data_IF_185909155043
#
_entry.id   IF_185909155043
#
_cell.length_a   1.000
_cell.length_b   1.000
_cell.length_c   1.000
_cell.angle_alpha   90.00
_cell.angle_beta   90.00
_cell.angle_gamma   90.00
#
_symmetry.space_group_name_H-M   'P 1'
#
loop_
_entity.id
_entity.type
_entity.pdbx_description
1 polymer ?
#
# COMPACT_ATOMS: atom_id res chain seq x y z
N UNK A 1 -21.44 -59.14 12.61
CA UNK A 1 -20.47 -58.85 11.61
C UNK A 1 -21.42 -57.68 11.17
N UNK A 2 -22.21 -57.01 11.37
CA UNK A 2 -22.54 -55.40 11.09
C UNK A 2 -22.09 -54.50 11.83
N UNK A 3 -21.50 -54.71 12.81
CA UNK A 3 -21.08 -53.86 13.67
C UNK A 3 -19.44 -52.98 12.70
N UNK A 4 -18.48 -53.58 12.24
CA UNK A 4 -17.46 -53.42 12.09
C UNK A 4 -17.28 -52.77 10.91
N UNK A 5 -18.63 -52.85 9.92
CA UNK A 5 -18.63 -52.32 8.50
C UNK A 5 -18.97 -51.21 8.96
N UNK A 6 -20.09 -50.55 9.72
CA UNK A 6 -20.79 -49.33 9.96
C UNK A 6 -19.63 -48.44 10.51
N UNK A 7 -18.89 -49.43 11.71
CA UNK A 7 -17.63 -48.43 12.14
C UNK A 7 -16.58 -47.52 11.11
N UNK A 8 -16.31 -48.49 10.33
CA UNK A 8 -15.45 -48.28 9.16
C UNK A 8 -16.32 -47.34 8.42
N UNK A 9 -17.38 -46.90 7.84
CA UNK A 9 -17.77 -45.58 7.31
C UNK A 9 -18.13 -44.59 7.75
N UNK A 10 -18.34 -45.12 8.96
CA UNK A 10 -18.55 -43.93 10.25
C UNK A 10 -16.86 -42.90 10.57
N UNK A 11 -15.99 -44.02 10.41
CA UNK A 11 -14.54 -43.14 10.22
C UNK A 11 -14.38 -42.82 9.28
N UNK A 12 -14.30 -43.47 8.25
CA UNK A 12 -14.12 -42.55 5.96
C UNK A 12 -15.35 -41.06 6.59
N UNK A 13 -16.45 -40.95 7.05
CA UNK A 13 -17.09 -39.85 6.93
C UNK A 13 -16.93 -38.58 7.34
N UNK A 14 -16.53 -39.43 8.82
CA UNK A 14 -15.60 -38.35 9.79
C UNK A 14 -14.21 -37.44 9.54
N UNK A 15 -13.25 -38.45 8.78
CA UNK A 15 -11.85 -38.25 8.18
C UNK A 15 -12.19 -37.18 7.03
N UNK A 16 -13.37 -37.51 6.04
CA UNK A 16 -13.38 -36.54 4.89
C UNK A 16 -13.57 -35.55 5.48
N UNK A 17 -14.99 -35.14 6.39
CA UNK A 17 -15.04 -33.71 7.19
C UNK A 17 -13.72 -32.79 7.53
N UNK A 18 -12.77 -33.76 8.59
CA UNK A 18 -11.28 -33.23 8.91
C UNK A 18 -10.73 -32.90 8.03
N UNK A 19 -10.85 -33.71 6.21
CA UNK A 19 -10.09 -33.02 5.43
C UNK A 19 -10.64 -31.68 4.82
N UNK A 20 -12.04 -32.00 4.84
CA UNK A 20 -12.50 -30.39 4.16
C UNK A 20 -11.95 -29.24 5.16
N UNK A 21 -12.27 -29.47 6.64
CA UNK A 21 -11.50 -28.46 7.59
C UNK A 21 -10.30 -28.09 7.38
N UNK A 22 -9.34 -28.86 7.20
CA UNK A 22 -8.42 -28.51 7.09
C UNK A 22 -7.31 -27.64 6.30
N UNK A 23 -7.90 -28.56 4.83
CA UNK A 23 -8.36 -27.24 3.35
C UNK A 23 -8.67 -25.78 3.58
N UNK A 24 -9.67 -25.79 4.60
CA UNK A 24 -10.17 -24.52 4.94
C UNK A 24 -9.39 -23.60 5.80
N UNK A 25 -8.51 -24.41 6.75
CA UNK A 25 -7.03 -23.72 7.78
C UNK A 25 -6.16 -23.72 6.74
N UNK A 26 -5.59 -24.57 6.00
CA UNK A 26 -4.82 -24.54 4.75
C UNK A 26 -5.17 -22.88 3.87
N UNK A 27 -6.05 -22.45 3.48
CA UNK A 27 -6.80 -21.04 2.42
C UNK A 27 -6.80 -20.16 3.54
N UNK A 28 -7.00 -20.22 4.72
CA UNK A 28 -7.00 -19.27 5.85
C UNK A 28 -5.36 -18.85 6.32
N UNK A 29 -4.81 -20.11 6.43
CA UNK A 29 -3.22 -19.53 6.18
C UNK A 29 -2.42 -19.11 5.34
N UNK A 30 -2.84 -19.28 4.35
CA UNK A 30 -2.39 -18.85 2.80
C UNK A 30 -3.17 -17.31 2.86
N UNK A 31 -4.20 -16.79 2.99
CA UNK A 31 -4.76 -15.46 3.43
C UNK A 31 -4.18 -14.75 4.47
N UNK A 32 -3.29 -15.22 5.38
CA UNK A 32 -3.10 -14.48 6.52
C UNK A 32 -1.60 -14.38 6.86
N UNK A 33 -0.80 -15.07 5.43
CA UNK A 33 0.45 -15.77 6.19
C UNK A 33 1.58 -14.36 6.67
N UNK A 34 0.96 -13.37 7.27
CA UNK A 34 1.80 -12.26 7.94
C UNK A 34 1.60 -12.45 9.36
N UNK A 35 0.34 -13.15 9.93
CA UNK A 35 0.40 -12.84 11.76
C UNK A 35 0.91 -14.14 12.25
N UNK A 36 2.09 -13.93 12.62
CA UNK A 36 2.92 -14.61 13.62
C UNK A 36 2.16 -15.39 14.36
N UNK A 37 1.35 -14.96 15.45
CA UNK A 37 0.65 -15.80 16.72
C UNK A 37 -0.10 -16.65 16.69
N UNK A 38 -1.25 -16.29 15.54
CA UNK A 38 -2.14 -16.82 14.79
C UNK A 38 -1.58 -18.56 13.97
N UNK A 39 -0.18 -18.61 13.38
CA UNK A 39 0.36 -19.37 12.59
C UNK A 39 0.85 -20.49 13.39
N UNK A 40 0.98 -19.96 14.86
CA UNK A 40 1.94 -21.20 15.82
C UNK A 40 0.44 -22.55 15.80
N UNK A 41 -0.72 -21.94 16.74
CA UNK A 41 -1.99 -22.69 16.70
C UNK A 41 -2.26 -23.51 15.21
N UNK A 42 -2.77 -22.52 14.72
CA UNK A 42 -2.96 -23.39 13.64
C UNK A 42 -1.86 -24.53 12.94
N UNK A 43 -0.45 -23.96 12.81
CA UNK A 43 0.28 -25.11 12.63
C UNK A 43 0.37 -26.20 13.36
N UNK A 44 0.49 -26.37 15.05
CA UNK A 44 0.46 -27.58 15.89
C UNK A 44 -0.73 -27.92 15.50
N UNK A 45 -2.21 -27.66 15.01
CA UNK A 45 -3.36 -28.53 14.86
C UNK A 45 -3.20 -29.16 13.56
N UNK A 46 -2.47 -28.51 12.53
CA UNK A 46 -1.64 -29.23 11.15
C UNK A 46 -1.09 -30.17 11.20
N UNK A 47 -0.28 -30.44 11.82
CA UNK A 47 1.07 -31.01 12.38
C UNK A 47 -0.16 -32.48 12.75
N UNK A 48 -0.69 -32.21 14.06
CA UNK A 48 -1.42 -33.34 14.78
C UNK A 48 -2.87 -34.06 14.11
N UNK A 49 -3.30 -32.88 12.86
CA UNK A 49 -4.51 -33.76 11.89
C UNK A 49 -3.41 -34.51 11.00
N UNK A 50 -2.12 -34.13 10.01
CA UNK A 50 -1.00 -35.30 9.89
C UNK A 50 -1.02 -36.73 10.69
N UNK A 51 -0.23 -36.66 11.74
CA UNK A 51 0.00 -37.50 12.70
C UNK A 51 -1.98 -38.59 12.70
N UNK A 52 -2.71 -37.47 12.84
CA UNK A 52 -3.79 -38.83 13.05
C UNK A 52 -3.72 -39.23 11.58
N UNK A 53 -3.91 -38.48 10.40
CA UNK A 53 -4.26 -38.96 9.27
C UNK A 53 -3.25 -40.24 9.17
N UNK A 54 -2.06 -40.36 9.02
CA UNK A 54 -1.07 -41.21 8.97
C UNK A 54 -1.37 -42.78 9.73
N UNK A 55 -1.71 -42.75 10.87
CA UNK A 55 -2.73 -43.26 11.98
C UNK A 55 -3.75 -44.29 11.46
N UNK A 56 -5.06 -43.35 10.91
CA UNK A 56 -5.96 -43.81 10.20
C UNK A 56 -5.42 -44.57 8.78
N UNK A 57 -4.86 -44.30 7.96
CA UNK A 57 -4.29 -44.84 6.72
C UNK A 57 -3.77 -46.50 6.90
N UNK A 58 -2.89 -46.23 8.30
CA UNK A 58 -2.31 -47.69 8.58
C UNK A 58 -3.50 -48.54 9.22
N UNK A 59 -4.49 -48.18 10.10
CA UNK A 59 -5.90 -49.23 10.50
C UNK A 59 -6.46 -49.58 9.13
N UNK A 60 -6.93 -48.47 8.25
CA UNK A 60 -7.64 -48.93 7.18
C UNK A 60 -6.82 -50.05 6.27
N UNK A 61 -5.28 -50.12 5.84
CA UNK A 61 -4.74 -51.24 5.56
C UNK A 61 -5.17 -52.36 6.77
N UNK A 62 -4.59 -52.41 7.45
CA UNK A 62 -5.10 -53.44 8.77
C UNK A 62 -6.68 -53.96 8.05
N UNK A 63 -7.43 -53.09 8.22
CA UNK A 63 -9.15 -53.61 7.71
C UNK A 63 -9.17 -54.30 6.96
N UNK A 64 -8.46 -53.63 5.47
CA UNK A 64 -8.66 -54.17 4.27
C UNK A 64 -8.30 -55.78 4.01
N UNK A 65 -6.79 -55.67 4.76
CA UNK A 65 -6.31 -56.49 4.74
C UNK A 65 -6.89 -57.65 5.90
N UNK A 66 -7.97 -57.78 6.34
CA UNK A 66 -8.21 -58.90 7.28
C UNK A 66 -9.57 -59.21 6.04
N UNK A 67 -10.09 -58.27 5.57
CA UNK A 67 -11.51 -58.28 4.64
C UNK A 67 -11.40 -58.96 3.57
N UNK A 68 -9.98 -58.87 2.99
CA UNK A 68 -9.36 -60.09 1.76
C UNK A 68 -8.91 -61.14 2.69
N UNK A 69 -8.48 -61.88 3.78
CA UNK A 69 -7.85 -62.68 4.32
C UNK A 69 -9.02 -63.69 4.87
N UNK A 70 -10.43 -62.87 5.32
CA UNK A 70 -11.73 -63.07 5.65
C UNK A 70 -12.06 -64.11 4.19
N UNK A 71 -12.23 -63.23 3.18
CA UNK A 71 -12.80 -63.67 1.78
C UNK A 71 -11.67 -65.39 1.60
N UNK A 72 -10.81 -65.25 1.55
CA UNK A 72 -10.22 -66.63 1.53
C UNK A 72 -10.43 -67.90 2.03
N UNK A 73 -10.63 -67.66 3.61
CA UNK A 73 -10.70 -68.98 4.51
C UNK A 73 -12.03 -68.74 4.74
N UNK A 74 -13.09 -69.27 3.95
CA UNK A 74 -14.49 -69.99 4.06
C UNK A 74 -14.32 -71.56 4.98
N UNK A 75 -14.16 -71.22 5.92
CA UNK A 75 -13.84 -73.16 6.93
C UNK A 75 -13.15 -73.40 7.95
N UNK A 76 -12.41 -72.50 8.36
CA UNK A 76 -11.58 -72.55 9.66
C UNK A 76 -12.03 -71.35 10.56
N UNK A 77 -12.78 -71.85 11.96
CA UNK A 77 -13.31 -71.38 13.22
C UNK A 77 -12.33 -71.89 14.20
N UNK A 78 -10.92 -71.14 14.56
CA UNK A 78 -10.50 -70.42 15.74
C UNK A 78 -9.56 -69.80 15.79
N UNK A 79 -9.98 -68.37 16.90
CA UNK A 79 -8.84 -67.69 17.36
C UNK A 79 -9.36 -66.41 16.83
N UNK A 80 -10.05 -65.95 16.36
CA UNK A 80 -10.56 -65.09 15.94
C UNK A 80 -11.24 -63.34 17.12
N UNK A 81 -11.93 -63.84 18.06
CA UNK A 81 -12.72 -63.08 18.99
C UNK A 81 -12.24 -61.82 19.64
N UNK A 82 -10.88 -61.94 20.05
CA UNK A 82 -10.04 -61.20 21.07
C UNK A 82 -9.38 -59.75 20.17
N UNK A 83 -9.50 -60.31 18.41
CA UNK A 83 -8.53 -59.39 17.65
C UNK A 83 -9.83 -58.85 16.68
N UNK A 84 -10.65 -58.93 17.24
CA UNK A 84 -12.38 -57.96 16.05
C UNK A 84 -12.48 -57.02 17.10
N UNK A 85 -12.90 -57.37 18.41
CA UNK A 85 -12.88 -55.63 19.41
C UNK A 85 -11.99 -55.16 19.95
N UNK A 86 -10.92 -55.18 19.66
CA UNK A 86 -9.64 -54.41 19.62
C UNK A 86 -9.65 -53.45 18.65
N UNK A 87 -10.20 -53.67 16.94
CA UNK A 87 -9.89 -52.99 15.98
C UNK A 87 -11.68 -51.89 16.39
N UNK A 88 -12.34 -52.30 16.55
CA UNK A 88 -13.58 -51.41 16.29
C UNK A 88 -13.51 -51.24 18.06
N UNK A 89 -12.65 -51.12 18.78
CA UNK A 89 -12.38 -50.51 19.30
C UNK A 89 -11.24 -48.78 19.30
N UNK A 90 -10.43 -49.71 19.00
CA UNK A 90 -9.45 -48.38 18.08
C UNK A 90 -10.07 -47.82 16.64
N UNK A 91 -10.95 -48.12 16.22
CA UNK A 91 -11.96 -47.23 15.60
C UNK A 91 -12.60 -46.09 16.04
N UNK A 92 -13.37 -46.54 16.88
CA UNK A 92 -14.25 -45.87 18.15
C UNK A 92 -13.38 -44.79 18.89
N UNK A 93 -12.11 -45.28 19.11
CA UNK A 93 -10.88 -44.24 19.52
C UNK A 93 -10.63 -43.12 18.64
N UNK A 94 -10.34 -43.85 17.34
CA UNK A 94 -10.30 -42.53 16.51
C UNK A 94 -11.58 -41.48 15.99
N UNK A 95 -12.33 -42.13 15.78
CA UNK A 95 -13.96 -41.50 15.72
C UNK A 95 -13.73 -40.09 16.72
N UNK A 96 -13.28 -40.77 18.43
CA UNK A 96 -13.30 -39.62 19.01
C UNK A 96 -12.25 -38.40 18.91
N UNK A 97 -11.12 -38.75 18.72
CA UNK A 97 -9.86 -38.37 18.19
C UNK A 97 -10.14 -37.36 17.24
N UNK A 98 -10.86 -37.23 16.27
CA UNK A 98 -11.09 -36.77 15.26
C UNK A 98 -12.25 -35.40 15.87
N UNK A 99 -13.18 -36.30 16.61
CA UNK A 99 -13.89 -35.51 16.87
C UNK A 99 -13.46 -34.14 17.99
N UNK A 100 -12.25 -34.58 18.48
CA UNK A 100 -11.31 -33.68 19.54
C UNK A 100 -11.39 -33.04 18.59
N UNK A 101 -10.01 -32.89 17.92
CA UNK A 101 -9.25 -32.04 17.05
C UNK A 101 -9.75 -31.44 16.17
N UNK A 102 -11.27 -31.31 15.72
CA UNK A 102 -12.52 -30.77 14.99
C UNK A 102 -12.97 -30.03 16.35
N UNK A 103 -13.15 -29.66 17.82
CA UNK A 103 -13.33 -29.05 18.96
C UNK A 103 -12.17 -28.14 19.31
N UNK A 104 -10.61 -28.89 18.86
CA UNK A 104 -9.78 -27.44 19.26
C UNK A 104 -10.04 -26.36 18.19
N UNK A 105 -10.37 -26.55 17.17
CA UNK A 105 -10.37 -25.37 16.06
C UNK A 105 -11.66 -24.72 16.14
N UNK A 106 -12.02 -23.63 16.25
CA UNK A 106 -13.12 -23.06 16.29
C UNK A 106 -13.37 -22.39 15.14
N UNK A 107 -13.90 -23.32 13.93
CA UNK A 107 -14.04 -22.92 12.65
C UNK A 107 -14.90 -21.78 12.53
N UNK A 108 -16.11 -21.30 12.81
CA UNK A 108 -16.96 -20.24 12.80
C UNK A 108 -16.50 -18.94 13.19
N UNK A 109 -14.80 -19.07 14.21
CA UNK A 109 -14.14 -18.07 14.39
C UNK A 109 -13.24 -17.68 13.06
N UNK A 110 -12.82 -19.01 12.47
CA UNK A 110 -11.92 -18.98 11.43
C UNK A 110 -13.09 -18.55 9.83
N UNK A 111 -14.12 -18.81 9.92
CA UNK A 111 -14.96 -18.33 8.76
C UNK A 111 -15.45 -17.06 8.35
N UNK A 112 -15.80 -16.69 9.94
CA UNK A 112 -16.43 -14.94 10.09
C UNK A 112 -15.38 -14.13 10.27
N UNK A 113 -14.00 -14.55 10.29
CA UNK A 113 -12.88 -13.50 9.99
C UNK A 113 -12.61 -13.56 8.39
N UNK A 114 -13.48 -12.66 7.54
CA UNK A 114 -13.35 -12.47 6.54
C UNK A 114 -11.48 -12.30 6.07
N UNK A 115 -10.62 -12.42 5.28
CA UNK A 115 -9.90 -11.82 4.94
C UNK A 115 -9.85 -10.19 5.03
N UNK A 116 -8.36 -9.93 6.26
CA UNK A 116 -8.34 -8.32 6.22
C UNK A 116 -8.79 -7.55 4.94
N UNK A 117 -9.74 -6.59 4.63
CA UNK A 117 -9.47 -6.06 3.26
C UNK A 117 -8.22 -5.62 2.75
N UNK A 118 -7.59 -6.03 1.79
CA UNK A 118 -5.79 -5.63 1.20
C UNK A 118 -6.32 -4.17 1.57
N UNK A 119 -4.99 -3.76 2.01
CA UNK A 119 -4.46 -2.47 2.39
C UNK A 119 -5.13 -1.67 0.92
N UNK A 120 -5.95 -0.69 0.96
CA UNK A 120 -6.03 0.55 -0.11
C UNK A 120 -4.99 1.09 -0.73
N UNK A 121 -4.53 0.49 -2.51
CA UNK A 121 -3.59 0.73 -2.94
C UNK A 121 -3.05 2.33 -3.28
N UNK A 122 -4.76 2.60 -3.58
CA UNK A 122 -4.63 3.95 -4.02
C UNK A 122 -5.87 5.40 -3.28
N UNK A 123 -4.91 5.57 -2.42
CA UNK A 123 -5.62 6.37 -0.94
C UNK A 123 -5.52 7.67 -1.39
N UNK A 124 -6.56 7.99 -1.92
CA UNK A 124 -6.58 9.54 -2.48
C UNK A 124 -6.41 10.42 -1.62
N UNK A 125 -6.00 11.81 -1.86
CA UNK A 125 -5.39 13.05 -0.79
C UNK A 125 -6.47 14.02 -0.81
N UNK A 126 -7.31 14.18 -1.88
CA UNK A 126 -8.60 14.86 -2.13
C UNK A 126 -7.84 16.35 -2.64
N UNK A 127 -6.88 16.65 -3.17
CA UNK A 127 -6.12 17.43 -3.88
C UNK A 127 -7.10 18.78 -4.23
N UNK A 128 -6.69 19.89 -4.00
CA UNK A 128 -7.98 21.36 -4.11
C UNK A 128 -7.27 20.79 -6.08
N UNK A 129 -8.69 21.19 -6.54
CA UNK A 129 -8.61 21.36 -7.56
C UNK A 129 -8.45 22.67 -8.57
N UNK A 130 -7.33 22.60 -9.48
CA UNK A 130 -6.64 23.85 -9.94
C UNK A 130 -6.94 24.00 -11.73
N UNK A 131 -8.02 23.42 -12.23
CA UNK A 131 -8.23 23.67 -13.56
C UNK A 131 -8.71 25.48 -13.80
N UNK A 132 -8.82 25.98 -12.80
CA UNK A 132 -8.85 27.30 -13.18
C UNK A 132 -7.80 28.32 -13.43
N UNK A 133 -6.42 27.27 -13.19
CA UNK A 133 -4.93 28.21 -13.53
C UNK A 133 -4.29 26.77 -14.14
N UNK A 134 -4.37 27.12 -15.52
CA UNK A 134 -3.85 26.39 -16.56
C UNK A 134 -1.88 26.74 -16.73
N UNK A 135 -2.13 27.56 -15.96
CA UNK A 135 -0.29 27.60 -15.90
C UNK A 135 0.60 26.68 -14.55
N UNK A 136 -0.51 26.46 -14.10
CA UNK A 136 0.26 25.54 -12.77
C UNK A 136 -0.33 24.23 -12.91
N UNK A 137 -1.39 23.98 -13.33
CA UNK A 137 -2.11 22.29 -14.21
C UNK A 137 -1.41 22.24 -15.19
N UNK A 138 -0.50 22.95 -16.08
CA UNK A 138 0.45 22.51 -16.95
C UNK A 138 1.70 21.66 -16.37
N UNK A 139 2.13 21.87 -15.11
CA UNK A 139 3.36 21.04 -14.73
C UNK A 139 2.68 19.87 -14.17
N UNK A 140 1.60 19.49 -13.52
CA UNK A 140 0.70 18.49 -13.41
C UNK A 140 0.76 17.76 -14.75
N UNK A 141 0.26 18.43 -15.93
CA UNK A 141 0.06 17.40 -17.17
C UNK A 141 1.49 17.20 -17.66
N UNK A 142 2.36 17.97 -17.42
CA UNK A 142 4.02 17.27 -18.31
C UNK A 142 4.65 16.41 -17.15
N UNK A 143 4.43 16.40 -15.78
CA UNK A 143 4.84 15.34 -14.54
C UNK A 143 3.97 13.76 -14.81
N UNK A 144 2.63 14.40 -15.23
CA UNK A 144 1.89 12.92 -15.42
C UNK A 144 2.19 12.28 -16.45
N UNK A 145 2.57 12.93 -17.32
CA UNK A 145 3.06 12.65 -18.95
C UNK A 145 4.48 11.72 -18.84
N UNK A 146 5.57 12.44 -18.08
CA UNK A 146 6.49 11.79 -17.26
C UNK A 146 6.29 10.76 -16.97
N UNK A 147 5.74 10.12 -16.07
CA UNK A 147 5.44 9.32 -15.00
C UNK A 147 4.97 8.23 -16.61
N UNK A 148 4.20 8.48 -17.07
CA UNK A 148 3.55 7.49 -18.12
C UNK A 148 4.57 6.71 -19.01
N UNK A 149 5.91 7.69 -19.21
CA UNK A 149 6.70 7.13 -20.26
C UNK A 149 7.58 5.65 -19.80
N UNK A 150 7.23 5.07 -20.27
CA UNK A 150 7.98 3.71 -20.06
C UNK A 150 9.25 4.12 -20.51
N UNK A 151 10.31 4.22 -20.38
CA UNK A 151 11.75 3.80 -20.89
C UNK A 151 12.43 2.53 -20.57
N UNK A 152 12.33 2.06 -21.92
CA UNK A 152 13.19 0.31 -21.71
C UNK A 152 14.36 0.26 -21.78
N UNK A 153 15.12 1.14 -21.23
CA UNK A 153 16.30 1.22 -20.18
C UNK A 153 16.71 1.01 -19.29
N UNK A 154 15.59 2.16 -18.40
CA UNK A 154 15.63 2.25 -17.04
C UNK A 154 14.40 1.90 -16.60
N UNK A 155 14.22 0.50 -15.94
CA UNK A 155 13.16 0.46 -15.08
C UNK A 155 12.27 0.82 -14.17
N UNK A 156 13.45 1.74 -13.52
CA UNK A 156 12.82 2.83 -12.35
C UNK A 156 13.67 3.90 -12.39
N UNK A 157 12.79 4.65 -12.28
CA UNK A 157 13.20 6.15 -12.78
C UNK A 157 12.46 7.35 -11.88
N UNK A 158 13.84 7.98 -11.81
CA UNK A 158 13.84 9.66 -10.67
C UNK A 158 13.47 10.78 -11.31
N UNK A 159 11.87 11.46 -10.92
CA UNK A 159 11.86 12.59 -11.39
C UNK A 159 11.81 13.45 -9.93
N UNK A 160 12.39 14.83 -9.90
CA UNK A 160 12.36 15.79 -8.78
C UNK A 160 11.83 17.04 -9.30
N UNK A 161 10.81 17.32 -8.43
CA UNK A 161 10.40 18.79 -8.79
C UNK A 161 10.89 19.88 -7.37
N UNK A 162 11.01 20.90 -7.99
CA UNK A 162 11.81 22.06 -6.94
C UNK A 162 11.18 23.27 -7.46
N UNK A 163 11.60 24.44 -6.66
CA UNK A 163 11.09 25.32 -6.82
C UNK A 163 11.13 26.20 -5.73
N UNK A 164 10.78 28.13 -5.44
CA UNK A 164 10.69 28.41 -4.24
C UNK A 164 9.64 27.60 -3.37
N UNK A 165 9.26 28.10 -1.92
CA UNK A 165 8.62 28.24 -1.33
C UNK A 165 7.53 28.83 -1.49
N UNK A 166 6.05 27.71 -1.22
CA UNK A 166 4.72 28.58 -1.34
C UNK A 166 4.55 28.61 -3.05
N UNK A 167 5.66 27.98 -4.07
CA UNK A 167 5.15 28.21 -5.24
C UNK A 167 3.84 27.00 -5.46
N UNK A 168 3.64 25.48 -5.48
CA UNK A 168 2.72 25.34 -5.38
C UNK A 168 3.22 23.82 -5.55
N UNK A 169 4.42 23.38 -5.35
CA UNK A 169 4.85 22.02 -5.40
C UNK A 169 4.13 20.84 -5.01
N UNK A 170 3.81 20.90 -3.72
CA UNK A 170 2.50 19.73 -3.25
C UNK A 170 1.11 19.79 -3.97
N UNK A 171 0.87 21.18 -4.08
CA UNK A 171 -0.50 20.92 -4.75
C UNK A 171 -0.27 20.38 -5.98
N UNK A 172 1.00 20.49 -7.44
CA UNK A 172 0.89 19.45 -8.18
C UNK A 172 1.25 18.54 -7.80
N UNK A 173 1.84 17.92 -7.19
CA UNK A 173 2.03 16.35 -6.46
C UNK A 173 1.00 15.60 -6.36
N UNK A 174 0.43 16.33 -5.64
CA UNK A 174 -1.00 16.12 -4.75
C UNK A 174 -2.26 15.47 -5.89
N UNK A 175 -1.84 16.62 -6.89
CA UNK A 175 -3.30 16.44 -8.46
C UNK A 175 -2.51 15.35 -9.32
N UNK A 176 -1.30 15.12 -9.22
CA UNK A 176 -0.96 13.60 -10.06
C UNK A 176 -1.08 12.86 -9.63
N UNK A 177 -1.00 12.90 -8.11
CA UNK A 177 -1.08 11.56 -6.95
C UNK A 177 -3.14 11.03 -7.57
N UNK A 178 -4.01 11.94 -7.04
CA UNK A 178 -5.00 12.02 -7.51
C UNK A 178 -5.76 11.81 -9.13
N UNK A 179 -5.03 11.84 -9.89
CA UNK A 179 -5.12 11.67 -11.30
C UNK A 179 -4.62 10.25 -11.19
N UNK A 180 -4.11 10.23 -10.65
CA UNK A 180 -3.46 8.50 -11.36
C UNK A 180 -4.04 7.60 -9.99
N UNK A 181 -4.83 7.69 -8.98
CA UNK A 181 -5.65 7.12 -8.27
C UNK A 181 -6.93 6.65 -8.41
N UNK A 182 -7.41 8.42 -9.71
CA UNK A 182 -8.47 8.23 -10.53
C UNK A 182 -8.47 7.33 -11.75
N UNK A 183 -7.53 6.46 -12.48
CA UNK A 183 -7.58 5.67 -13.27
C UNK A 183 -8.27 4.30 -13.22
N UNK A 184 -8.89 3.96 -13.98
CA UNK A 184 -9.31 2.70 -13.92
C UNK A 184 -8.13 1.55 -14.02
N UNK A 185 -8.81 0.22 -13.60
CA UNK A 185 -8.00 -0.68 -13.26
C UNK A 185 -7.12 -1.36 -14.62
N UNK A 186 -8.10 -1.01 -15.79
CA UNK A 186 -7.22 -1.29 -17.51
C UNK A 186 -6.41 -0.11 -17.86
N UNK A 187 -6.60 0.88 -16.97
CA UNK A 187 -5.64 2.26 -17.28
C UNK A 187 -4.23 2.12 -16.32
N UNK A 188 -4.71 2.01 -15.21
CA UNK A 188 -4.04 1.65 -14.46
C UNK A 188 -2.24 1.16 -14.48
N UNK A 189 -1.04 2.39 -14.52
CA UNK A 189 0.07 1.65 -14.92
C UNK A 189 0.59 1.43 -13.49
N UNK A 190 0.29 1.48 -12.27
CA UNK A 190 0.95 0.57 -11.28
C UNK A 190 0.18 -0.08 -10.30
N UNK A 191 0.55 -0.81 -9.95
CA UNK A 191 -0.21 -1.86 -8.93
C UNK A 191 -0.34 -0.67 -7.85
N UNK A 192 0.40 -0.02 -7.07
CA UNK A 192 0.68 0.24 -5.92
C UNK A 192 0.98 2.06 -6.15
N UNK A 193 0.33 2.82 -5.46
CA UNK A 193 0.63 4.37 -4.96
C UNK A 193 0.92 4.44 -4.16
N UNK A 194 1.96 5.09 -3.12
CA UNK A 194 2.49 5.49 -2.16
C UNK A 194 2.40 7.35 -2.02
N UNK A 195 2.17 7.96 -0.96
CA UNK A 195 2.62 9.25 -0.66
C UNK A 195 3.24 8.98 0.56
N UNK A 196 4.63 10.24 1.33
CA UNK A 196 5.10 10.58 2.06
C UNK A 196 5.43 11.67 1.95
N UNK A 197 5.27 12.83 3.17
CA UNK A 197 5.42 13.78 3.47
C UNK A 197 6.67 13.81 4.65
N UNK A 198 7.94 14.34 4.09
CA UNK A 198 8.56 14.07 4.83
C UNK A 198 8.68 15.62 6.11
N UNK A 199 9.13 15.93 7.45
CA UNK A 199 9.35 16.55 8.41
C UNK A 199 10.48 16.47 8.55
N UNK A 200 11.27 17.62 9.52
CA UNK A 200 12.06 17.45 10.52
C UNK A 200 12.67 16.54 11.01
N UNK A 201 11.59 15.32 11.68
CA UNK A 201 11.91 14.63 12.36
C UNK A 201 11.76 12.94 11.93
N UNK A 202 10.91 13.21 10.76
CA UNK A 202 11.25 11.76 9.70
C UNK A 202 12.27 11.08 9.00
N UNK A 203 12.73 9.97 9.38
CA UNK A 203 13.39 9.37 8.35
C UNK A 203 13.08 8.22 7.87
N UNK A 204 13.80 7.32 7.58
CA UNK A 204 14.15 6.14 6.72
C UNK A 204 13.17 5.30 7.29
N UNK A 205 12.81 4.70 8.58
CA UNK A 205 11.99 3.90 9.56
C UNK A 205 10.83 4.58 9.06
N UNK A 206 10.31 5.44 8.95
CA UNK A 206 8.82 5.67 9.18
C UNK A 206 8.43 5.96 7.66
N UNK A 207 9.08 6.31 6.37
CA UNK A 207 9.27 5.90 5.12
C UNK A 207 8.72 4.34 4.83
N UNK A 208 9.69 3.42 5.56
CA UNK A 208 8.99 2.36 5.57
C UNK A 208 8.35 1.71 6.50
N UNK A 209 7.58 2.19 7.47
CA UNK A 209 6.18 2.00 8.22
C UNK A 209 5.28 1.98 7.36
N UNK A 210 5.27 3.52 6.34
CA UNK A 210 4.21 4.04 5.72
C UNK A 210 4.21 2.85 3.91
N UNK A 211 5.28 2.31 3.52
CA UNK A 211 5.09 1.26 2.59
C UNK A 211 4.82 0.01 2.91
N UNK A 212 5.40 -0.39 4.42
CA UNK A 212 4.71 -1.65 4.59
C UNK A 212 3.34 -1.76 5.04
N UNK A 213 2.79 -0.66 5.90
CA UNK A 213 1.23 -1.11 5.53
C UNK A 213 0.31 -0.70 4.69
N UNK A 214 0.93 -0.42 3.60
CA UNK A 214 0.42 0.03 2.64
C UNK A 214 0.58 -1.46 1.43
N UNK A 215 1.64 -1.93 1.61
CA UNK A 215 1.83 -3.15 0.83
C UNK A 215 1.42 -4.15 1.61
N UNK A 216 0.77 -4.55 2.71
CA UNK A 216 0.33 -5.39 4.06
C UNK A 216 1.45 -6.22 4.73
N UNK A 217 2.49 -5.90 4.54
CA UNK A 217 3.50 -5.88 5.19
C UNK A 217 3.53 -5.83 6.73
N UNK A 218 3.45 -6.90 7.86
CA UNK A 218 3.47 -7.16 9.17
C UNK A 218 5.51 -6.25 9.40
N UNK A 219 4.67 -4.99 9.99
CA UNK A 219 6.49 -4.28 10.41
C UNK A 219 6.25 -5.08 12.27
N UNK A 220 7.72 -5.84 12.35
CA UNK A 220 8.18 -6.05 13.63
C UNK A 220 8.84 -5.28 14.07
N UNK A 221 8.51 -4.64 15.05
CA UNK A 221 9.24 -3.01 15.64
C UNK A 221 10.61 -3.85 16.14
N UNK A 222 11.26 -4.76 16.34
CA UNK A 222 12.60 -5.35 16.49
C UNK A 222 13.55 -5.08 15.24
N UNK A 223 13.15 -5.28 13.78
CA UNK A 223 13.64 -5.25 13.02
C UNK A 223 14.38 -4.40 12.70
N UNK A 224 15.73 -4.33 12.33
CA UNK A 224 16.69 -3.14 11.94
C UNK A 224 15.75 -2.44 10.32
N UNK A 225 16.46 -1.29 9.91
CA UNK A 225 15.98 -0.36 9.15
C UNK A 225 16.70 -1.71 7.48
N UNK A 226 17.32 -2.20 7.49
CA UNK A 226 18.11 -3.46 6.80
C UNK A 226 16.98 -4.39 5.92
N UNK A 227 16.70 -5.11 7.32
CA UNK A 227 15.93 -6.18 7.14
C UNK A 227 14.31 -5.31 6.30
N UNK A 228 13.97 -4.35 7.00
CA UNK A 228 12.94 -3.76 6.36
C UNK A 228 12.76 -3.22 4.99
N UNK A 229 14.12 -2.93 4.76
CA UNK A 229 14.30 -2.62 3.27
C UNK A 229 14.17 -3.87 2.48
N UNK A 230 14.98 -4.96 2.73
CA UNK A 230 14.85 -6.19 1.84
C UNK A 230 13.39 -7.02 2.08
N UNK A 231 12.92 -6.66 2.80
CA UNK A 231 11.66 -7.38 2.74
C UNK A 231 10.83 -6.48 1.52
N UNK A 232 10.87 -4.65 1.83
CA UNK A 232 10.09 -3.75 0.80
C UNK A 232 10.60 -4.16 -0.16
N UNK A 233 11.88 -4.25 -0.39
CA UNK A 233 12.47 -4.30 -1.73
C UNK A 233 11.87 -5.46 -2.31
N UNK A 234 11.89 -7.03 -1.66
CA UNK A 234 11.52 -8.13 -2.43
C UNK A 234 10.20 -8.17 -2.67
N UNK A 235 9.14 -7.73 -2.47
CA UNK A 235 7.39 -7.04 -2.13
C UNK A 235 7.36 -6.48 -3.92
N UNK A 236 8.27 -5.42 -3.68
CA UNK A 236 8.38 -4.60 -4.63
C UNK A 236 8.91 -5.16 -6.54
N UNK A 237 9.67 -6.27 -5.82
CA UNK A 237 10.13 -6.95 -7.58
C UNK A 237 9.20 -6.86 -8.30
N UNK A 238 8.00 -7.88 -7.86
CA UNK A 238 6.72 -8.84 -8.57
C UNK A 238 5.44 -6.97 -8.97
N UNK A 239 6.09 -5.80 -8.34
CA UNK A 239 5.19 -4.84 -8.59
C UNK A 239 5.53 -3.48 -9.37
N UNK A 240 5.26 -3.05 -10.07
CA UNK A 240 4.84 -1.71 -10.19
C UNK A 240 4.72 -0.59 -9.00
N UNK A 241 4.92 0.23 -9.14
CA UNK A 241 4.38 1.10 -7.87
C UNK A 241 5.22 3.31 -8.22
N UNK A 242 4.16 3.20 -7.87
CA UNK A 242 4.62 4.84 -7.82
C UNK A 242 5.04 5.47 -6.60
N UNK A 243 5.94 6.27 -5.95
CA UNK A 243 6.47 6.63 -4.68
C UNK A 243 6.47 8.47 -5.03
N UNK A 244 5.39 8.89 -4.51
CA UNK A 244 5.86 10.31 -4.07
C UNK A 244 6.34 10.49 -2.33
N UNK A 245 7.26 11.34 -2.78
CA UNK A 245 8.02 12.07 -1.58
C UNK A 245 8.12 13.41 -1.49
N UNK A 246 7.20 14.24 -0.89
CA UNK A 246 6.93 15.29 -0.83
C UNK A 246 7.92 15.96 0.23
N UNK A 247 7.94 17.60 0.53
CA UNK A 247 8.60 18.34 1.23
C UNK A 247 10.09 17.72 1.81
N UNK A 248 10.89 17.05 0.70
CA UNK A 248 12.18 16.38 0.89
C UNK A 248 13.50 17.98 1.47
N UNK A 249 13.89 17.67 2.07
CA UNK A 249 14.85 18.50 2.58
C UNK A 249 16.03 18.60 2.92
N UNK A 250 16.36 16.87 2.54
CA UNK A 250 17.84 16.16 2.93
C UNK A 250 17.73 15.19 1.85
N UNK A 251 19.12 14.88 1.66
CA UNK A 251 18.99 13.57 0.51
C UNK A 251 18.48 12.03 0.89
N UNK A 252 17.59 11.51 0.36
CA UNK A 252 17.30 10.18 0.79
C UNK A 252 17.62 8.79 0.16
N UNK A 253 18.40 8.10 0.49
CA UNK A 253 18.71 6.98 0.58
C UNK A 253 17.67 5.79 0.07
N UNK A 254 17.34 5.52 -1.27
CA UNK A 254 16.23 4.69 -1.82
C UNK A 254 16.47 3.61 -1.82
N UNK A 255 17.73 3.12 -1.23
CA UNK A 255 18.13 1.61 -1.60
C UNK A 255 17.77 1.33 0.06
N UNK A 256 17.80 2.32 1.27
CA UNK A 256 17.58 1.98 2.60
C UNK A 256 16.27 1.64 2.81
N UNK A 257 15.44 2.51 1.78
CA UNK A 257 13.88 2.53 1.81
C UNK A 257 13.44 1.27 1.59
N UNK A 258 14.06 0.45 0.61
CA UNK A 258 13.92 -0.65 -0.26
C UNK A 258 13.78 -0.72 -1.75
N UNK A 259 13.70 0.60 -2.13
CA UNK A 259 13.95 1.26 -3.47
C UNK A 259 14.81 0.91 -4.24
N UNK A 260 14.91 -0.37 -5.51
CA UNK A 260 16.47 -1.02 -5.95
C UNK A 260 16.13 0.11 -7.26
N UNK A 261 16.88 -0.02 -8.08
CA UNK A 261 17.62 0.16 -9.08
C UNK A 261 16.97 -1.22 -10.12
N UNK A 262 16.30 -1.09 -11.44
CA UNK A 262 15.75 -2.66 -11.88
C UNK A 262 13.87 -3.06 -11.23
N UNK A 263 13.69 -2.33 -10.70
CA UNK A 263 12.30 -2.56 -10.29
C UNK A 263 11.81 -1.72 -11.09
N UNK A 264 10.25 -1.88 -11.40
CA UNK A 264 9.12 -1.26 -12.02
C UNK A 264 8.58 -0.29 -11.05
N UNK A 265 9.45 0.60 -11.04
CA UNK A 265 8.96 1.69 -10.20
C UNK A 265 9.04 3.35 -10.77
N UNK A 266 8.56 4.58 -9.48
CA UNK A 266 8.88 5.75 -10.09
C UNK A 266 8.84 6.52 -8.77
N UNK A 267 9.80 7.22 -8.43
CA UNK A 267 9.84 8.15 -7.63
C UNK A 267 10.04 9.37 -7.65
N UNK A 268 9.08 10.05 -7.58
CA UNK A 268 8.76 11.94 -7.30
C UNK A 268 9.17 12.11 -6.16
N UNK A 269 10.13 13.47 -5.94
CA UNK A 269 10.57 14.15 -4.70
C UNK A 269 9.86 15.56 -5.24
N UNK A 270 9.66 15.91 -3.93
CA UNK A 270 9.25 17.45 -3.90
C UNK A 270 10.40 18.15 -2.80
N UNK A 271 10.85 19.18 -3.77
CA UNK A 271 12.06 19.84 -2.86
C UNK A 271 11.82 21.16 -2.78
N UNK A 272 12.72 22.17 -1.89
CA UNK A 272 13.11 23.61 -2.09
C UNK A 272 13.57 23.81 -2.79
N UNK A 273 14.78 23.30 -3.24
CA UNK A 273 15.88 23.61 -4.35
C UNK A 273 16.34 22.65 -4.99
N UNK A 274 17.64 23.08 -5.56
CA UNK A 274 18.12 21.68 -7.13
C UNK A 274 19.60 21.41 -5.74
N UNK A 275 19.83 20.06 -5.67
CA UNK A 275 20.59 19.69 -5.53
C UNK A 275 20.55 18.37 -6.57
N UNK A 276 22.27 17.86 -6.99
CA UNK A 276 22.46 16.87 -7.81
C UNK A 276 22.95 15.79 -6.73
N UNK A 277 21.60 14.59 -6.55
CA UNK A 277 21.82 13.19 -5.84
C UNK A 277 22.81 12.81 -6.67
N UNK A 278 24.30 12.19 -6.60
CA UNK A 278 24.98 11.56 -7.28
C UNK A 278 24.80 10.34 -5.85
N UNK A 279 23.55 9.29 -6.26
CA UNK A 279 23.65 8.85 -5.62
C UNK A 279 24.02 7.40 -6.43
N UNK A 280 25.36 7.11 -5.92
CA UNK A 280 25.73 5.47 -6.51
C UNK A 280 25.03 4.87 -5.98
N UNK A 281 24.24 3.59 -7.18
CA UNK A 281 23.37 2.50 -6.63
C UNK A 281 24.48 1.18 -6.39
N UNK A 282 23.83 0.31 -5.49
CA UNK A 282 24.95 -0.59 -5.41
C UNK A 282 25.61 -1.40 -6.67
N UNK A 283 25.55 -1.32 -7.55
CA UNK A 283 26.24 -1.68 -8.73
C UNK A 283 27.21 -0.67 -9.32
N UNK A 284 27.54 1.00 -8.66
CA UNK A 284 28.53 2.23 -9.50
C UNK A 284 27.65 2.72 -10.19
N UNK A 285 25.92 2.56 -10.57
CA UNK A 285 25.48 3.02 -11.76
C UNK A 285 24.56 4.45 -10.84
N UNK A 286 24.99 5.76 -11.08
CA UNK A 286 23.90 6.92 -11.05
C UNK A 286 22.66 6.70 -10.95
N UNK A 287 21.55 7.38 -10.53
CA UNK A 287 19.79 7.04 -10.87
C UNK A 287 19.93 8.29 -11.70
N UNK A 288 18.97 8.06 -12.89
CA UNK A 288 18.78 9.13 -13.67
C UNK A 288 17.55 9.24 -12.84
N UNK A 289 17.99 10.75 -12.89
CA UNK A 289 17.24 12.07 -12.02
C UNK A 289 16.64 13.07 -13.75
N UNK A 290 15.63 12.96 -14.02
CA UNK A 290 15.05 14.15 -14.36
C UNK A 290 14.45 15.28 -13.26
N UNK A 291 14.96 16.87 -13.71
CA UNK A 291 14.33 17.85 -12.93
C UNK A 291 13.31 18.88 -13.54
N UNK A 292 12.25 18.72 -12.82
CA UNK A 292 11.14 20.24 -13.23
C UNK A 292 11.23 20.86 -12.01
N UNK A 293 11.31 22.30 -12.82
CA UNK A 293 11.58 23.76 -11.95
C UNK A 293 10.11 23.99 -11.91
N UNK A 294 9.24 24.44 -10.83
CA UNK A 294 8.13 25.08 -10.85
C UNK A 294 8.67 26.65 -10.63
N UNK A 295 8.21 27.58 -11.57
CA UNK A 295 9.01 28.68 -11.23
C UNK A 295 7.73 30.09 -10.98
N UNK A 296 6.45 29.01 -10.78
CA UNK A 296 5.21 30.04 -10.41
C UNK A 296 3.89 30.01 -11.58
N UNK A 297 2.98 30.80 -10.85
CA UNK A 297 1.91 30.86 -12.13
C UNK A 297 2.03 31.84 -13.19
N UNK A 298 1.63 31.87 -14.18
CA UNK A 298 1.69 33.12 -15.18
C UNK A 298 1.05 34.43 -14.47
N UNK A 299 1.11 35.87 -15.28
CA UNK A 299 0.63 36.89 -14.60
C UNK A 299 -0.93 36.41 -14.53
N UNK A 300 -1.46 36.33 -15.71
CA UNK A 300 -2.70 36.47 -15.86
C UNK A 300 -3.65 35.12 -15.17
N UNK A 301 -3.13 34.19 -14.46
CA UNK A 301 -3.60 33.04 -13.27
C UNK A 301 -3.45 33.88 -12.42
N UNK A 302 -2.15 34.60 -11.80
CA UNK A 302 -1.75 35.31 -11.00
C UNK A 302 -2.98 36.57 -10.43
N UNK A 303 -3.28 37.13 -11.46
CA UNK A 303 -4.12 38.74 -11.55
C UNK A 303 -5.58 37.39 -11.18
N UNK A 304 -5.95 36.46 -11.73
CA UNK A 304 -7.30 35.47 -11.83
C UNK A 304 -7.22 35.09 -10.47
N UNK A 305 -6.97 34.52 -9.77
CA UNK A 305 -6.53 34.22 -8.57
C UNK A 305 -6.34 35.55 -7.22
N UNK A 306 -6.07 36.32 -7.50
CA UNK A 306 -6.22 37.94 -6.51
C UNK A 306 -7.19 38.26 -6.41
N UNK A 307 -8.00 38.47 -7.87
CA UNK A 307 -9.26 38.75 -8.14
C UNK A 307 -10.20 38.04 -7.10
N UNK A 308 -10.27 36.79 -7.41
CA UNK A 308 -10.88 35.78 -6.88
C UNK A 308 -10.53 36.01 -5.09
N UNK A 309 -9.98 36.13 -4.67
CA UNK A 309 -9.56 36.29 -3.15
C UNK A 309 -10.55 37.90 -2.99
N UNK A 310 -10.16 38.76 -3.28
CA UNK A 310 -10.30 39.96 -3.08
C UNK A 310 -12.11 40.29 -3.69
N UNK A 311 -12.47 40.25 -4.70
CA UNK A 311 -13.99 40.20 -5.20
C UNK A 311 -14.84 39.39 -4.35
N UNK A 312 -14.59 38.59 -3.08
CA UNK A 312 -15.07 38.03 -1.90
C UNK A 312 -16.33 39.07 -1.33
N UNK A 313 -16.07 40.09 -1.55
CA UNK A 313 -16.64 41.66 -1.33
C UNK A 313 -17.16 42.38 -1.65
N UNK A 314 -17.88 42.40 -3.01
CA UNK A 314 -18.00 43.01 -4.13
C UNK A 314 -18.10 44.35 -4.92
N UNK A 315 -17.04 45.08 -3.82
CA UNK A 315 -17.23 46.43 -4.45
C UNK A 315 -15.96 47.33 -4.43
N UNK A 316 -14.96 46.42 -4.13
CA UNK A 316 -13.07 46.98 -4.17
C UNK A 316 -12.85 47.03 -5.50
N UNK A 317 -13.09 46.10 -6.35
CA UNK A 317 -12.06 46.19 -7.65
C UNK A 317 -12.92 47.23 -8.52
N UNK A 318 -14.26 47.81 -8.51
CA UNK A 318 -15.01 48.65 -9.56
C UNK A 318 -13.96 49.80 -9.10
N UNK A 319 -13.03 50.62 -8.45
CA UNK A 319 -12.62 51.44 -8.64
C UNK A 319 -11.16 51.17 -9.32
N UNK A 320 -11.11 51.60 -10.55
CA UNK A 320 -10.24 51.73 -11.53
C UNK A 320 -8.44 51.93 -11.25
N UNK A 321 -8.62 52.84 -10.29
CA UNK A 321 -6.93 53.22 -9.24
C UNK A 321 -6.78 51.77 -8.70
N UNK A 322 -7.50 51.33 -8.27
CA UNK A 322 -7.35 49.96 -7.30
C UNK A 322 -7.09 49.04 -8.41
N UNK A 323 -8.00 48.58 -9.27
CA UNK A 323 -7.00 47.78 -9.83
C UNK A 323 -5.82 47.87 -11.19
N UNK A 324 -5.24 49.19 -11.17
CA UNK A 324 -4.14 49.98 -12.11
C UNK A 324 -3.10 49.06 -11.12
N UNK A 325 -3.44 49.44 -9.21
CA UNK A 325 -2.18 49.19 -8.40
C UNK A 325 -2.49 47.68 -8.01
N UNK A 326 -3.15 46.95 -8.06
CA UNK A 326 -3.71 45.36 -8.09
C UNK A 326 -3.02 44.70 -8.93
N UNK A 327 -2.50 45.12 -9.71
CA UNK A 327 -1.74 44.49 -10.83
C UNK A 327 -0.53 44.83 -11.05
N UNK A 328 0.17 46.05 -10.90
CA UNK A 328 1.39 45.83 -9.87
C UNK A 328 1.76 45.55 -8.80
N UNK A 329 1.29 45.26 -7.99
CA UNK A 329 1.44 44.33 -6.64
C UNK A 329 1.51 42.85 -6.67
N UNK A 330 0.17 42.36 -8.04
CA UNK A 330 0.28 40.59 -8.40
C UNK A 330 1.62 40.49 -9.35
N UNK A 331 2.56 41.58 -9.72
CA UNK A 331 3.54 41.03 -10.54
C UNK A 331 4.75 41.34 -9.91
N UNK A 332 4.28 42.08 -8.15
CA UNK A 332 6.07 42.33 -7.34
C UNK A 332 5.86 40.50 -6.59
N UNK A 333 4.70 39.96 -6.73
CA UNK A 333 4.37 38.54 -6.31
C UNK A 333 5.07 37.50 -6.80
N UNK A 334 5.39 37.95 -7.98
CA UNK A 334 6.22 36.90 -9.14
C UNK A 334 5.66 35.41 -9.32
N UNK A 335 4.24 35.83 -8.91
CA UNK A 335 3.31 34.36 -9.69
C UNK A 335 3.42 33.83 -8.79
N UNK A 336 3.81 33.63 -7.42
CA UNK A 336 4.25 32.78 -5.86
C UNK A 336 2.43 32.47 -5.65
N UNK A 337 1.65 31.50 -5.90
CA UNK A 337 0.60 31.05 -5.31
C UNK A 337 0.36 31.97 -3.72
N UNK A 338 1.29 31.65 -2.46
CA UNK A 338 1.28 31.90 -1.41
C UNK A 338 1.55 33.65 -1.44
N UNK A 339 2.12 33.74 -1.73
CA UNK A 339 2.80 35.13 -1.65
C UNK A 339 1.42 36.13 -2.45
N UNK A 340 0.77 35.39 -3.31
CA UNK A 340 -0.37 36.38 -4.35
C UNK A 340 -1.56 36.38 -2.77
N UNK A 341 -1.87 34.90 -2.48
CA UNK A 341 -2.95 35.02 -1.42
C UNK A 341 -2.61 35.81 -0.11
N UNK A 342 -1.91 35.77 0.44
CA UNK A 342 -1.62 36.22 1.99
C UNK A 342 -1.89 37.87 1.94
N UNK A 343 -0.92 38.41 0.49
CA UNK A 343 -1.50 39.98 -0.26
C UNK A 343 -2.96 40.50 -0.44
N UNK A 344 -3.51 39.04 -1.39
CA UNK A 344 -4.70 39.60 -1.59
C UNK A 344 -5.48 39.45 -0.32
N UNK A 345 -5.70 38.28 0.44
CA UNK A 345 -6.09 38.23 1.94
C UNK A 345 -6.27 40.07 2.78
N UNK A 346 -4.88 40.49 2.73
CA UNK A 346 -4.63 41.74 3.49
C UNK A 346 -5.23 42.39 3.13
N UNK A 347 -5.69 42.75 1.77
CA UNK A 347 -6.38 43.75 1.20
C UNK A 347 -7.54 43.46 0.23
N UNK A 348 -8.59 42.22 1.26
CA UNK A 348 -9.75 41.97 0.73
C UNK A 348 -10.92 42.81 0.77
N UNK A 349 -10.93 43.56 1.83
CA UNK A 349 -12.10 44.75 2.49
C UNK A 349 -11.43 45.97 2.35
N UNK A 350 -10.02 46.04 1.51
CA UNK A 350 -9.86 47.55 1.56
C UNK A 350 -9.62 48.52 0.30
N UNK A 351 -10.63 49.42 0.51
CA UNK A 351 -11.26 50.50 -0.62
C UNK A 351 -10.41 51.50 -0.49
N UNK A 352 -9.68 51.75 0.54
CA UNK A 352 -9.11 53.16 0.12
C UNK A 352 -7.62 52.98 -0.79
N UNK A 353 -6.82 53.36 -1.96
CA UNK A 353 -5.90 53.24 -2.53
C UNK A 353 -4.62 53.57 -2.01
N UNK A 354 -4.89 54.44 -1.14
CA UNK A 354 -3.59 54.74 -0.55
C UNK A 354 -2.94 53.71 0.06
N UNK A 355 -4.10 52.57 0.54
CA UNK A 355 -3.46 51.35 1.54
C UNK A 355 -2.71 50.19 0.59
N UNK A 356 -3.16 50.38 -0.80
CA UNK A 356 -2.63 49.65 -1.78
C UNK A 356 -1.24 50.18 -2.50
N UNK A 357 -1.40 52.03 -2.71
CA UNK A 357 0.12 52.31 -2.75
C UNK A 357 0.81 52.58 -1.24
N UNK A 358 0.62 51.92 -0.31
CA UNK A 358 1.74 51.62 0.64
C UNK A 358 1.88 50.49 0.91
N UNK A 359 1.13 49.28 0.40
CA UNK A 359 1.64 47.99 0.29
C UNK A 359 2.48 47.48 -1.36
N UNK A 360 2.05 48.37 -2.10
CA UNK A 360 2.83 48.18 -3.30
C UNK A 360 4.35 48.78 -2.68
N UNK A 361 4.61 49.56 -2.09
CA UNK A 361 5.87 50.15 -1.52
C UNK A 361 6.41 49.23 -0.60
N UNK A 362 6.37 48.42 0.17
CA UNK A 362 6.42 47.66 1.10
C UNK A 362 7.48 46.85 -0.15
N UNK A 363 6.72 46.42 -1.00
CA UNK A 363 7.56 45.35 -2.41
C UNK A 363 9.23 45.69 -2.44
N UNK A 364 9.38 47.35 -2.75
CA UNK A 364 10.16 47.67 -3.57
C UNK A 364 11.32 47.67 -2.04
N UNK A 365 10.90 47.62 -0.75
CA UNK A 365 11.98 47.46 -0.03
C UNK A 365 11.96 46.49 0.90
N UNK A 366 12.07 45.18 0.14
CA UNK A 366 11.99 44.13 0.78
C UNK A 366 12.76 43.57 -0.18
#
# INVERSE_FOLDING_TARGET
MAFGKRGFEKLEHERKRLENEETDVKKVLAANAYRIEWLSECMDWLRKVDEERHKIENLEKRYKERERTRTINQGQSCGLLQSSWCLDLKIRMKIKRIANLRKQIKLDTIRNQSAPALPDRFIKRGALKIDDFPSLNNYVDVLFLKLLVKDGRDKCARVCIWGPSGVGKTTVLENVHDRFCELTNTDQPFDVIFWVTMTEEKGVGDIQYILEKQLGLQADELMSNYERAEIIAKELENKSYLLFIDQVSSEIDLVRIGIRKGQHGRVVLGRSGCYYDDEIGERGESWKQEDIKIEGMCEDDALKMFRKIVNSNKDVMKNEEIKRIATLIVRECGGIPQSIKTVAFNLEKESDPAVWWATLSRFANS
#
